data_IF_163115189940
#
_entry.id   IF_163115189940
#
_cell.length_a   1.000
_cell.length_b   1.000
_cell.length_c   1.000
_cell.angle_alpha   90.00
_cell.angle_beta   90.00
_cell.angle_gamma   90.00
#
_symmetry.space_group_name_H-M   'P 1'
#
loop_
_entity.id
_entity.type
_entity.pdbx_description
1 polymer ?
#
# COMPACT_ATOMS: atom_id res chain seq x y z
N UNK A 1 12.76 -6.21 -20.41
CA UNK A 1 12.73 -4.45 -19.92
C UNK A 1 11.73 -4.85 -18.70
N UNK A 2 11.87 -3.96 -17.89
CA UNK A 2 11.05 -3.64 -16.48
C UNK A 2 10.02 -2.01 -16.92
N UNK A 3 9.32 -1.57 -17.18
CA UNK A 3 8.44 -0.78 -16.65
C UNK A 3 7.43 -0.24 -15.47
N UNK A 4 7.77 1.25 -14.88
CA UNK A 4 6.21 1.80 -14.04
C UNK A 4 5.44 2.03 -15.31
N UNK A 5 4.30 1.79 -15.67
CA UNK A 5 3.59 2.86 -16.06
C UNK A 5 2.42 3.71 -15.76
N UNK A 6 2.55 5.39 -16.08
CA UNK A 6 2.01 6.44 -15.68
C UNK A 6 0.57 6.73 -16.06
N UNK A 7 0.69 5.59 -17.19
CA UNK A 7 -1.07 5.32 -17.99
C UNK A 7 -1.27 4.16 -18.44
N UNK A 8 -2.33 3.13 -17.91
CA UNK A 8 -2.59 1.92 -18.64
C UNK A 8 -2.52 1.70 -20.00
N UNK A 9 -2.86 2.51 -20.79
CA UNK A 9 -2.74 2.80 -22.42
C UNK A 9 -2.19 3.19 -22.91
N UNK A 10 -1.33 4.17 -22.52
CA UNK A 10 -0.38 5.06 -23.08
C UNK A 10 1.10 4.35 -23.83
N UNK A 11 1.42 3.54 -22.95
CA UNK A 11 3.07 2.95 -23.94
C UNK A 11 2.14 1.33 -24.29
N UNK A 12 1.02 0.86 -24.54
CA UNK A 12 0.59 -0.52 -25.35
C UNK A 12 0.97 -0.70 -26.14
N UNK A 13 0.94 0.92 -27.79
CA UNK A 13 1.02 0.65 -28.87
C UNK A 13 2.45 0.05 -29.04
N UNK A 14 3.61 1.23 -28.01
CA UNK A 14 4.86 1.20 -28.27
C UNK A 14 5.79 -0.67 -27.67
N UNK A 15 5.27 -0.94 -26.62
CA UNK A 15 5.27 -1.90 -25.66
C UNK A 15 4.89 -3.19 -26.54
N UNK A 16 3.82 -3.04 -26.89
CA UNK A 16 3.57 -4.49 -28.19
C UNK A 16 4.43 -4.62 -29.56
N UNK A 17 4.84 -2.94 -29.84
CA UNK A 17 6.06 -3.89 -30.87
C UNK A 17 7.27 -3.81 -30.22
N UNK A 18 7.61 -3.83 -28.70
CA UNK A 18 9.03 -4.68 -28.35
C UNK A 18 8.28 -6.12 -28.30
N UNK A 19 7.80 -6.77 -28.00
CA UNK A 19 6.88 -7.95 -27.73
C UNK A 19 6.96 -8.50 -28.79
N UNK A 20 6.10 -7.64 -29.93
CA UNK A 20 6.39 -8.39 -31.44
C UNK A 20 8.00 -8.96 -32.11
N UNK A 21 9.04 -7.60 -31.63
CA UNK A 21 10.46 -7.85 -31.40
C UNK A 21 11.20 -8.52 -30.67
N UNK A 22 10.02 -9.83 -30.19
CA UNK A 22 10.71 -10.44 -28.92
C UNK A 22 11.49 -10.48 -27.95
N UNK A 23 11.44 -8.96 -27.50
CA UNK A 23 11.50 -8.37 -26.32
C UNK A 23 10.85 -8.84 -25.31
N UNK A 24 10.75 -9.39 -23.90
CA UNK A 24 9.91 -9.61 -23.19
C UNK A 24 10.04 -8.03 -22.00
N UNK A 25 8.65 -8.15 -21.76
CA UNK A 25 7.81 -6.80 -21.20
C UNK A 25 7.78 -7.48 -19.80
N UNK A 26 7.66 -6.94 -18.75
CA UNK A 26 7.33 -6.59 -17.50
C UNK A 26 7.23 -5.24 -17.19
N UNK A 27 5.64 -5.39 -16.45
CA UNK A 27 5.28 -4.05 -15.35
C UNK A 27 5.62 -3.89 -14.31
N UNK A 28 6.38 -2.83 -13.73
CA UNK A 28 5.87 -3.16 -12.13
C UNK A 28 5.55 -1.54 -11.47
N UNK A 29 5.26 -1.77 -10.32
CA UNK A 29 4.72 -0.89 -9.21
C UNK A 29 3.49 -0.38 -10.25
N UNK A 30 3.27 -0.17 -11.25
CA UNK A 30 2.12 0.45 -12.00
C UNK A 30 1.89 0.07 -13.43
N UNK A 31 1.13 -0.39 -13.32
CA UNK A 31 0.22 -1.97 -14.56
C UNK A 31 -0.30 -0.86 -15.89
N UNK A 32 0.21 -1.86 -16.99
CA UNK A 32 -0.42 -1.63 -18.51
C UNK A 32 -1.50 -2.35 -18.44
N UNK A 33 -2.89 -2.08 -19.43
CA UNK A 33 -3.74 -2.96 -19.41
C UNK A 33 -2.78 -4.58 -19.76
N UNK A 34 -3.53 -5.61 -19.65
CA UNK A 34 -2.62 -6.99 -19.47
C UNK A 34 -1.91 -7.46 -20.83
N UNK A 35 -2.89 -6.76 -21.74
CA UNK A 35 -2.55 -7.57 -23.21
C UNK A 35 -0.79 -6.63 -23.73
N UNK A 36 -0.73 -5.74 -23.03
CA UNK A 36 0.19 -4.81 -23.59
C UNK A 36 1.61 -5.32 -22.60
N UNK A 37 1.95 -6.42 -22.06
CA UNK A 37 3.12 -6.92 -21.46
C UNK A 37 3.02 -8.21 -21.55
N UNK A 38 4.19 -9.13 -20.98
CA UNK A 38 4.17 -10.29 -20.67
C UNK A 38 3.86 -10.56 -19.16
N UNK A 39 4.25 -9.62 -17.50
CA UNK A 39 4.03 -10.35 -16.83
C UNK A 39 4.02 -8.87 -15.78
N UNK A 40 3.17 -8.80 -14.81
CA UNK A 40 3.18 -7.43 -14.01
C UNK A 40 3.74 -8.12 -12.37
N UNK A 41 4.90 -6.95 -12.01
CA UNK A 41 4.86 -7.60 -10.82
C UNK A 41 4.08 -6.11 -9.68
N UNK A 42 3.37 -6.62 -9.06
CA UNK A 42 2.54 -5.62 -8.17
C UNK A 42 3.75 -6.05 -6.30
N UNK A 43 3.72 -5.14 -5.78
CA UNK A 43 3.92 -4.49 -4.82
C UNK A 43 2.99 -5.26 -3.19
N UNK A 44 1.71 -5.43 -3.62
CA UNK A 44 0.91 -6.23 -2.85
C UNK A 44 -0.31 -6.33 -3.76
N UNK A 45 -1.58 -7.05 -3.22
CA UNK A 45 -2.55 -6.66 -3.96
C UNK A 45 -3.87 -5.99 -2.91
N UNK A 46 -4.73 -5.61 -3.75
CA UNK A 46 -5.46 -4.10 -3.07
C UNK A 46 -5.77 -4.52 -1.62
N UNK A 47 -6.82 -5.94 -1.84
CA UNK A 47 -6.90 -6.44 -1.03
C UNK A 47 -5.83 -6.81 0.12
N UNK A 48 -4.86 -7.18 -0.10
CA UNK A 48 -4.05 -6.95 1.12
C UNK A 48 -4.11 -5.54 1.60
N UNK A 49 -3.67 -4.39 0.84
CA UNK A 49 -3.72 -3.58 1.10
C UNK A 49 -4.67 -2.84 1.85
N UNK A 50 -5.52 -3.23 1.63
CA UNK A 50 -7.08 -2.83 2.24
C UNK A 50 -7.62 -2.99 3.14
N UNK A 51 -7.17 -4.75 3.73
CA UNK A 51 -7.19 -5.36 4.92
C UNK A 51 -6.45 -5.24 6.02
N UNK A 52 -4.75 -4.79 5.39
CA UNK A 52 -4.18 -5.22 6.76
C UNK A 52 -4.15 -3.56 7.08
N UNK A 53 -4.19 -3.24 6.98
CA UNK A 53 -4.65 -1.76 7.28
C UNK A 53 -5.38 -1.85 8.35
N UNK A 54 -6.64 -2.06 8.04
CA UNK A 54 -7.39 -2.44 9.33
C UNK A 54 -7.37 -3.41 10.51
N UNK A 55 -6.53 -4.61 10.16
CA UNK A 55 -5.78 -5.39 10.98
C UNK A 55 -5.21 -5.03 12.15
N UNK A 56 -4.32 -4.23 11.24
CA UNK A 56 -3.14 -3.34 11.86
C UNK A 56 -3.44 -2.35 13.01
N UNK A 57 -4.51 -1.56 12.42
CA UNK A 57 -4.84 -0.67 13.58
C UNK A 57 -6.03 -1.31 14.65
N UNK A 58 -6.96 -2.25 14.05
CA UNK A 58 -8.37 -3.04 14.96
C UNK A 58 -7.48 -3.79 16.56
N UNK A 59 -5.54 -4.28 15.98
CA UNK A 59 -5.23 -4.81 17.02
C UNK A 59 -4.18 -3.58 18.06
N UNK A 60 -3.94 -1.86 17.80
CA UNK A 60 -3.48 -1.17 18.20
C UNK A 60 -4.46 -0.84 19.26
N UNK A 61 -6.01 -0.53 18.91
CA UNK A 61 -7.40 -0.42 19.53
C UNK A 61 -7.86 -1.24 20.36
N UNK A 62 -7.47 -2.41 20.07
CA UNK A 62 -7.88 -3.17 20.79
C UNK A 62 -9.57 -4.09 20.52
N UNK A 63 -9.61 -4.05 19.22
CA UNK A 63 -10.76 -4.06 18.42
C UNK A 63 -12.41 -3.48 18.97
N UNK A 64 -12.00 -2.28 19.06
CA UNK A 64 -13.36 -1.23 19.87
C UNK A 64 -13.44 0.00 19.52
N UNK A 65 -14.11 0.35 19.45
CA UNK A 65 -14.12 2.21 19.07
C UNK A 65 -14.34 2.90 17.68
N UNK A 66 -14.05 4.19 17.99
CA UNK A 66 -14.67 4.43 16.67
C UNK A 66 -13.37 5.11 15.84
N UNK A 67 -13.41 4.54 14.31
CA UNK A 67 -11.92 4.85 13.47
C UNK A 67 -12.79 5.69 12.07
N UNK A 68 -11.50 6.12 11.88
CA UNK A 68 -11.84 7.25 10.90
C UNK A 68 -10.74 6.41 9.64
N UNK A 69 -10.94 7.46 7.90
CA UNK A 69 -10.37 7.07 7.14
C UNK A 69 -9.90 8.40 6.47
N UNK A 70 -8.21 9.04 6.22
CA UNK A 70 -8.02 9.99 6.14
C UNK A 70 -7.37 9.25 4.63
N UNK A 71 -8.33 9.79 3.31
CA UNK A 71 -7.74 9.44 2.11
C UNK A 71 -6.97 10.59 1.55
N UNK A 72 -6.58 10.17 0.27
CA UNK A 72 -6.31 11.52 -0.87
C UNK A 72 -7.21 11.99 -1.39
N UNK A 73 -7.35 11.94 -2.81
CA UNK A 73 -8.45 12.39 -3.48
C UNK A 73 -9.73 11.40 -3.38
N UNK A 74 -10.82 12.48 -3.45
CA UNK A 74 -12.04 11.14 -3.65
C UNK A 74 -12.22 10.88 -4.73
N UNK A 75 -11.38 11.40 -6.02
CA UNK A 75 -11.43 10.83 -7.03
C UNK A 75 -10.04 9.54 -7.44
N UNK A 76 -9.02 9.41 -6.56
CA UNK A 76 -7.88 8.54 -5.95
C UNK A 76 -8.61 6.79 -6.45
N UNK A 77 -8.50 6.14 -7.48
CA UNK A 77 -8.95 4.76 -7.28
C UNK A 77 -7.89 4.04 -6.91
N UNK A 78 -6.90 4.03 -6.52
CA UNK A 78 -6.05 3.34 -5.67
C UNK A 78 -7.02 3.11 -4.09
N UNK A 79 -6.77 4.18 -3.67
CA UNK A 79 -7.35 4.53 -2.30
C UNK A 79 -8.68 4.18 -2.11
N UNK A 80 -9.31 4.74 -3.11
CA UNK A 80 -10.96 3.86 -2.57
C UNK A 80 -11.03 2.33 -3.06
N UNK A 81 -10.70 1.72 -3.82
CA UNK A 81 -10.46 0.01 -4.15
C UNK A 81 -9.88 -0.09 -2.58
N UNK A 82 -8.50 0.49 -2.01
CA UNK A 82 -8.40 -0.02 -0.39
C UNK A 82 -9.35 -0.11 0.30
N UNK A 83 -9.80 1.19 0.28
CA UNK A 83 -11.20 1.73 1.53
C UNK A 83 -12.21 0.81 1.46
N UNK A 84 -12.82 0.15 -0.51
CA UNK A 84 -13.43 -0.81 -0.26
C UNK A 84 -13.17 -2.27 0.12
N UNK A 85 -12.16 -2.43 0.21
CA UNK A 85 -11.65 -3.63 0.56
C UNK A 85 -11.63 -3.57 2.42
N UNK A 86 -11.45 -2.34 2.70
CA UNK A 86 -11.51 -2.03 4.34
C UNK A 86 -12.51 -1.73 4.78
N UNK A 87 -14.23 -1.05 4.40
CA UNK A 87 -15.19 -1.55 4.65
C UNK A 87 -15.55 -2.94 3.95
N UNK A 88 -15.50 -3.78 3.58
CA UNK A 88 -15.32 -5.26 3.68
C UNK A 88 -14.85 -5.95 4.56
N UNK A 89 -13.25 -5.75 5.02
CA UNK A 89 -12.87 -6.70 6.27
C UNK A 89 -13.59 -5.93 7.75
N UNK A 90 -13.73 -5.03 7.21
CA UNK A 90 -14.94 -4.41 8.51
C UNK A 90 -16.18 -5.03 9.06
N UNK A 91 -17.23 -5.89 7.86
CA UNK A 91 -17.72 -6.62 7.88
C UNK A 91 -17.50 -7.49 9.17
N UNK A 92 -16.52 -8.24 9.50
CA UNK A 92 -16.33 -9.60 10.01
C UNK A 92 -16.36 -9.62 11.62
N UNK A 93 -17.06 -10.81 12.15
CA UNK A 93 -17.48 -10.34 13.62
C UNK A 93 -16.45 -10.11 14.34
N UNK A 94 -15.07 -9.97 14.12
CA UNK A 94 -14.05 -9.86 15.22
C UNK A 94 -14.17 -8.11 14.98
N UNK A 95 -14.82 -7.68 14.36
CA UNK A 95 -14.37 -5.88 13.96
C UNK A 95 -16.17 -5.29 14.86
N UNK A 96 -16.87 -6.31 15.08
CA UNK A 96 -18.36 -5.73 15.33
C UNK A 96 -18.28 -4.37 17.04
N UNK A 97 -17.65 -4.17 17.39
CA UNK A 97 -17.16 -3.52 18.24
C UNK A 97 -16.64 -1.75 17.26
N UNK A 98 -16.03 -1.93 16.51
CA UNK A 98 -15.23 -1.33 15.77
C UNK A 98 -16.43 -0.16 14.84
N UNK A 99 -16.40 1.62 14.67
CA UNK A 99 -17.19 1.67 13.89
C UNK A 99 -16.49 2.89 13.12
N UNK A 100 -16.34 2.58 11.77
CA UNK A 100 -15.67 4.13 10.64
C UNK A 100 -17.00 4.80 10.38
N UNK A 101 -16.74 6.21 11.30
CA UNK A 101 -17.51 7.08 11.36
C UNK A 101 -17.44 8.24 10.33
N UNK A 102 -15.88 8.31 9.75
CA UNK A 102 -16.28 8.87 8.09
C UNK A 102 -14.40 8.74 7.29
N UNK A 103 -15.00 8.95 6.46
CA UNK A 103 -13.59 9.01 5.68
C UNK A 103 -13.36 10.35 4.91
N UNK A 104 -12.79 10.63 5.69
CA UNK A 104 -11.86 12.36 5.05
C UNK A 104 -11.12 12.28 4.10
N UNK A 105 -11.05 13.54 3.12
CA UNK A 105 -9.72 13.70 2.25
C UNK A 105 -8.63 14.85 2.06
N UNK A 106 -7.71 14.47 1.83
CA UNK A 106 -6.81 15.51 2.61
C UNK A 106 -5.89 15.75 1.11
N UNK A 107 -6.29 15.02 -0.23
CA UNK A 107 -6.35 15.70 -1.58
C UNK A 107 -4.55 15.43 -1.85
N UNK A 108 -3.66 14.55 -0.73
CA UNK A 108 -2.58 14.65 -0.95
C UNK A 108 -1.50 15.52 -0.73
N UNK A 109 -2.62 16.49 0.19
CA UNK A 109 -2.11 17.79 0.14
C UNK A 109 -1.65 17.95 1.62
N UNK A 110 -0.44 17.97 2.18
CA UNK A 110 -0.06 18.29 3.50
C UNK A 110 -0.52 19.19 4.32
N UNK A 111 -1.00 20.27 4.40
CA UNK A 111 -1.82 21.04 4.65
C UNK A 111 -3.51 20.59 4.90
N UNK A 112 -3.78 20.11 3.98
CA UNK A 112 -5.12 20.14 4.13
C UNK A 112 -5.41 19.07 5.19
N UNK A 113 -4.67 17.79 4.75
CA UNK A 113 -4.55 16.64 5.44
C UNK A 113 -4.24 16.49 6.79
N UNK A 114 -3.24 17.61 7.60
CA UNK A 114 -3.18 17.87 9.09
C UNK A 114 -4.52 18.31 9.16
N UNK A 115 -5.33 19.43 8.38
CA UNK A 115 -6.87 20.47 8.36
C UNK A 115 -7.73 19.23 8.75
N UNK A 116 -7.67 18.18 8.11
CA UNK A 116 -8.36 17.24 8.41
C UNK A 116 -8.50 16.09 9.44
N UNK A 117 -7.48 15.98 9.78
CA UNK A 117 -6.70 15.48 11.23
C UNK A 117 -7.74 16.00 11.87
N UNK A 118 -7.15 17.34 12.26
CA UNK A 118 -7.47 18.04 13.46
C UNK A 118 -9.05 18.16 13.39
N UNK A 119 -9.88 18.05 11.84
CA UNK A 119 -11.29 18.47 11.89
C UNK A 119 -11.97 17.51 12.51
N UNK A 120 -11.30 15.82 11.97
CA UNK A 120 -11.64 14.42 12.72
C UNK A 120 -12.16 14.72 13.87
N UNK A 121 -10.59 14.81 14.51
CA UNK A 121 -10.23 14.95 16.06
C UNK A 121 -11.25 16.10 17.08
N UNK A 122 -12.10 16.77 16.18
CA UNK A 122 -12.93 17.92 16.94
C UNK A 122 -14.58 17.04 16.73
N UNK A 123 -14.73 16.90 15.58
CA UNK A 123 -16.27 15.99 15.34
C UNK A 123 -16.36 14.74 15.91
N UNK A 124 -15.47 13.76 16.08
CA UNK A 124 -15.17 12.98 16.75
C UNK A 124 -14.28 13.02 17.77
N UNK A 125 -14.92 13.00 18.94
CA UNK A 125 -13.87 12.92 20.57
C UNK A 125 -13.61 11.95 21.08
N UNK A 126 -14.59 10.62 20.63
CA UNK A 126 -14.39 9.33 21.20
C UNK A 126 -13.20 8.60 20.27
N UNK A 127 -12.99 9.28 19.07
CA UNK A 127 -12.16 8.67 17.68
C UNK A 127 -11.28 7.94 18.49
N UNK A 128 -10.89 6.85 18.51
CA UNK A 128 -9.69 5.31 18.93
C UNK A 128 -8.49 5.44 17.70
N UNK A 129 -8.80 5.48 15.98
CA UNK A 129 -7.87 5.33 15.15
C UNK A 129 -8.15 5.93 13.92
N UNK A 130 -7.04 6.17 13.20
CA UNK A 130 -7.26 6.96 12.08
C UNK A 130 -6.14 5.84 10.71
N UNK A 131 -6.75 5.45 9.68
CA UNK A 131 -6.02 4.79 8.89
C UNK A 131 -6.07 5.81 7.85
N UNK A 132 -4.72 5.63 7.44
CA UNK A 132 -4.39 6.72 6.51
C UNK A 132 -3.81 6.45 5.35
N UNK A 133 -4.54 5.96 4.38
CA UNK A 133 -3.90 4.79 3.06
C UNK A 133 -2.69 6.10 1.78
N UNK A 134 -2.65 6.82 2.59
CA UNK A 134 -1.34 8.12 1.47
C UNK A 134 -0.33 8.52 2.45
N UNK A 135 0.76 8.12 1.87
CA UNK A 135 2.29 8.77 2.45
C UNK A 135 2.00 10.31 2.81
N UNK A 136 1.37 11.02 2.54
CA UNK A 136 1.09 12.50 2.29
C UNK A 136 0.18 12.63 3.43
N UNK A 137 -1.03 11.71 3.85
CA UNK A 137 -1.90 12.03 4.65
C UNK A 137 -1.45 11.33 5.87
N UNK A 138 -0.83 9.77 6.05
CA UNK A 138 -0.19 9.97 7.05
C UNK A 138 1.03 10.65 7.56
N UNK A 139 1.52 11.20 7.19
CA UNK A 139 2.75 11.76 7.79
C UNK A 139 2.62 13.47 8.04
N UNK A 140 1.38 13.94 7.80
CA UNK A 140 0.30 15.48 8.51
C UNK A 140 -0.05 14.71 9.72
N UNK A 141 -0.64 13.62 9.75
CA UNK A 141 -1.64 13.06 10.77
C UNK A 141 -0.49 12.95 11.82
N UNK A 142 0.16 12.31 11.44
CA UNK A 142 1.29 11.81 12.74
C UNK A 142 1.77 13.22 13.34
N UNK A 143 2.22 13.91 12.13
CA UNK A 143 2.83 15.94 12.41
C UNK A 143 1.27 16.44 13.74
N UNK A 144 0.05 16.08 12.80
CA UNK A 144 -0.95 16.85 14.14
C UNK A 144 -1.12 16.30 15.20
N UNK A 145 -1.14 14.83 15.23
CA UNK A 145 -1.09 13.79 16.87
C UNK A 145 0.41 13.88 17.28
N UNK A 146 1.38 14.07 17.03
CA UNK A 146 2.71 14.59 18.03
C UNK A 146 2.48 15.63 18.31
N UNK A 147 2.06 16.53 18.05
CA UNK A 147 2.24 17.99 18.59
C UNK A 147 0.71 18.28 19.44
N UNK A 148 0.15 17.71 19.75
CA UNK A 148 -1.57 17.63 20.09
C UNK A 148 -1.89 16.54 21.23
N UNK A 149 -2.80 17.15 22.04
CA UNK A 149 -3.07 16.54 23.48
C UNK A 149 -3.88 15.12 23.15
N UNK A 150 -3.96 14.63 21.69
CA UNK A 150 -3.60 13.38 21.31
C UNK A 150 -2.76 12.47 20.89
N UNK A 151 -1.70 12.86 21.05
CA UNK A 151 -0.25 12.23 21.23
C UNK A 151 -0.36 10.74 22.57
N UNK A 152 -0.41 9.48 21.52
CA UNK A 152 -0.89 8.11 22.28
C UNK A 152 -2.19 7.61 22.53
N UNK A 153 -3.23 8.76 22.87
CA UNK A 153 -4.44 8.46 22.82
C UNK A 153 -5.35 8.23 21.63
N UNK A 154 -4.98 8.36 20.45
CA UNK A 154 -5.37 7.93 19.20
C UNK A 154 -4.52 7.56 18.53
N UNK A 155 -4.48 6.06 18.10
CA UNK A 155 -3.82 5.12 17.09
C UNK A 155 -3.88 6.05 15.78
N UNK A 156 -2.90 5.61 15.17
CA UNK A 156 -2.69 6.47 13.83
C UNK A 156 -2.03 4.71 12.86
N UNK A 157 -2.62 4.63 11.42
CA UNK A 157 -1.71 3.65 10.84
C UNK A 157 -2.01 3.82 9.24
N UNK A 158 -0.85 3.33 8.40
CA UNK A 158 -1.67 3.36 7.04
C UNK A 158 -0.81 3.11 6.13
N UNK A 159 -0.23 4.03 4.95
CA UNK A 159 0.91 3.49 4.54
C UNK A 159 1.60 5.03 4.64
N UNK A 160 3.06 4.55 4.65
CA UNK A 160 3.94 5.76 4.90
C UNK A 160 5.90 5.05 4.67
N UNK A 161 6.28 6.15 4.02
CA UNK A 161 7.74 5.60 4.14
C UNK A 161 8.80 5.87 5.25
N UNK A 162 9.23 4.59 5.61
CA UNK A 162 10.09 4.43 7.02
C UNK A 162 10.49 5.58 7.33
N UNK A 163 11.60 6.72 6.08
CA UNK A 163 12.32 7.96 6.59
C UNK A 163 11.34 8.86 7.02
N UNK A 164 9.94 9.30 6.63
CA UNK A 164 8.90 10.08 6.82
C UNK A 164 8.51 9.95 8.42
N UNK A 165 8.16 8.60 8.71
CA UNK A 165 7.62 8.01 9.70
C UNK A 165 8.58 7.38 11.06
N UNK A 166 9.96 7.86 10.91
CA UNK A 166 10.69 6.66 11.94
C UNK A 166 10.70 7.93 13.13
N UNK A 167 10.46 8.97 12.72
CA UNK A 167 10.59 10.08 14.12
C UNK A 167 9.22 9.70 14.98
N UNK A 168 8.23 9.69 13.72
CA UNK A 168 6.75 9.67 14.71
C UNK A 168 6.60 7.93 15.68
N UNK A 169 7.55 6.98 15.01
CA UNK A 169 7.49 5.60 15.36
C UNK A 169 8.22 5.85 17.05
N UNK A 170 9.63 6.69 16.91
CA UNK A 170 10.43 6.75 17.63
C UNK A 170 9.98 7.67 19.16
N UNK A 171 9.21 8.57 19.22
CA UNK A 171 8.44 8.94 20.00
C UNK A 171 6.85 8.76 19.88
N UNK A 172 6.68 7.53 19.96
CA UNK A 172 5.39 6.83 20.24
C UNK A 172 4.27 7.31 19.78
N UNK A 173 3.80 8.58 18.75
CA UNK A 173 2.75 8.86 17.73
C UNK A 173 2.11 7.66 17.63
N UNK A 174 3.06 6.92 16.22
CA UNK A 174 2.69 5.55 15.88
C UNK A 174 3.78 4.60 15.94
N UNK A 175 2.41 3.32 16.32
CA UNK A 175 3.09 1.99 16.62
C UNK A 175 3.79 1.13 15.50
N UNK A 176 2.74 1.42 14.42
CA UNK A 176 2.99 0.70 13.37
C UNK A 176 2.63 1.55 12.10
N UNK A 177 3.24 1.15 10.65
CA UNK A 177 2.40 1.03 9.33
C UNK A 177 3.00 0.21 8.98
N UNK A 178 2.36 0.54 7.68
CA UNK A 178 2.48 -0.54 6.54
C UNK A 178 3.48 0.30 5.32
N UNK A 179 4.06 -0.52 4.00
CA UNK A 179 4.38 -0.23 2.99
C UNK A 179 4.73 -1.33 2.24
N UNK A 180 6.10 -1.42 1.10
CA UNK A 180 6.45 -2.38 0.81
C UNK A 180 7.77 -1.97 0.75
N UNK A 181 9.03 -2.69 -0.09
CA UNK A 181 10.56 -2.51 0.06
C UNK A 181 10.19 -2.19 -1.26
N UNK A 182 10.94 -1.10 -2.06
CA UNK A 182 11.01 -0.45 -3.39
C UNK A 182 11.96 -1.61 -3.98
N UNK A 183 13.01 -1.74 -3.11
CA UNK A 183 14.18 -2.84 -3.75
C UNK A 183 13.93 -3.98 -4.14
N UNK A 184 13.10 -4.71 -3.09
CA UNK A 184 12.91 -6.03 -3.45
C UNK A 184 11.84 -6.15 -4.34
N UNK A 185 10.86 -4.57 -4.79
CA UNK A 185 10.09 -5.11 -5.80
C UNK A 185 10.78 -4.76 -7.51
N UNK A 186 11.68 -4.11 -7.29
CA UNK A 186 12.87 -3.90 -8.52
C UNK A 186 13.53 -5.24 -8.70
N UNK A 187 14.10 -5.54 -7.57
CA UNK A 187 14.94 -7.22 -7.46
C UNK A 187 13.72 -8.21 -8.43
N UNK A 188 12.88 -8.50 -7.80
CA UNK A 188 11.31 -9.35 -7.93
C UNK A 188 11.08 -9.15 -9.79
N UNK A 189 11.12 -7.55 -9.78
CA UNK A 189 10.34 -7.74 -11.51
C UNK A 189 11.67 -7.42 -12.11
N UNK A 190 13.22 -7.51 -12.21
CA UNK A 190 14.56 -8.11 -12.83
C UNK A 190 14.53 -9.31 -13.01
N UNK A 191 14.09 -10.24 -11.96
CA UNK A 191 14.47 -11.29 -11.99
C UNK A 191 13.04 -12.30 -12.72
N UNK A 192 11.99 -11.42 -13.03
CA UNK A 192 10.96 -11.90 -13.76
C UNK A 192 11.45 -11.56 -15.28
N UNK A 193 12.20 -10.33 -15.48
CA UNK A 193 12.04 -10.47 -16.74
C UNK A 193 13.83 -11.28 -17.36
N UNK A 194 14.53 -11.45 -16.24
CA UNK A 194 15.25 -12.61 -16.74
C UNK A 194 14.71 -13.86 -16.61
N UNK A 195 13.34 -14.46 -15.66
CA UNK A 195 12.77 -15.70 -16.35
C UNK A 195 12.12 -15.76 -17.45
N UNK A 196 11.66 -14.95 -18.03
CA UNK A 196 11.04 -14.59 -19.04
C UNK A 196 11.94 -14.59 -20.26
N UNK A 197 13.01 -13.82 -20.20
CA UNK A 197 14.17 -13.89 -21.32
C UNK A 197 15.12 -15.28 -21.06
N UNK A 198 14.96 -15.96 -20.47
CA UNK A 198 15.43 -17.36 -20.55
C UNK A 198 14.89 -18.55 -20.86
N UNK A 199 13.09 -18.36 -20.68
CA UNK A 199 12.22 -19.09 -21.22
C UNK A 199 11.91 -20.16 -19.89
N UNK A 200 12.42 -19.64 -19.45
CA UNK A 200 11.85 -20.57 -18.03
C UNK A 200 10.50 -20.53 -17.60
N UNK A 201 10.28 -19.19 -17.80
CA UNK A 201 8.61 -18.81 -17.57
C UNK A 201 8.17 -18.08 -19.07
N UNK A 202 7.29 -18.34 -19.34
CA UNK A 202 6.27 -17.15 -20.47
C UNK A 202 5.47 -16.33 -20.45
N UNK A 203 4.99 -16.35 -19.07
CA UNK A 203 4.17 -14.89 -18.32
C UNK A 203 2.76 -15.79 -17.90
N UNK A 204 2.58 -17.07 -18.12
CA UNK A 204 1.13 -17.42 -18.29
C UNK A 204 0.68 -18.10 -16.51
N UNK A 205 -0.65 -17.59 -16.61
CA UNK A 205 -0.96 -17.82 -14.97
C UNK A 205 -1.30 -19.46 -14.69
N UNK A 206 -0.13 -19.78 -13.65
CA UNK A 206 0.21 -20.82 -12.53
C UNK A 206 1.23 -21.50 -13.01
N UNK A 207 2.37 -20.64 -13.64
CA UNK A 207 3.46 -21.10 -14.47
C UNK A 207 4.48 -20.32 -12.72
N UNK A 208 5.61 -21.37 -11.92
CA UNK A 208 6.36 -20.69 -11.09
C UNK A 208 7.71 -20.15 -11.96
N UNK A 209 8.38 -19.85 -10.68
CA UNK A 209 9.63 -19.38 -11.31
C UNK A 209 10.79 -19.11 -9.81
N UNK A 210 11.82 -19.05 -9.58
CA UNK A 210 12.92 -18.87 -8.13
C UNK A 210 13.19 -17.98 -8.92
N UNK A 211 12.81 -16.91 -7.93
CA UNK A 211 13.46 -15.63 -8.22
C UNK A 211 14.73 -14.89 -7.38
N UNK A 212 15.83 -16.05 -7.31
CA UNK A 212 16.96 -16.01 -6.75
C UNK A 212 16.64 -16.27 -5.25
N UNK A 213 17.19 -15.62 -4.30
CA UNK A 213 17.42 -15.60 -2.67
C UNK A 213 15.88 -15.22 -2.17
N UNK A 214 15.09 -14.67 -2.79
CA UNK A 214 13.46 -14.12 -2.69
C UNK A 214 12.91 -15.14 -2.27
N UNK A 215 13.23 -16.35 -3.18
CA UNK A 215 12.20 -17.61 -3.10
C UNK A 215 11.70 -18.02 -4.63
N UNK A 216 10.69 -18.76 -4.10
CA UNK A 216 9.84 -19.11 -5.54
C UNK A 216 8.60 -18.39 -5.41
N UNK A 217 8.06 -17.86 -7.11
CA UNK A 217 6.97 -16.97 -7.05
C UNK A 217 5.60 -17.64 -8.04
N UNK A 218 5.11 -17.68 -8.00
CA UNK A 218 3.93 -18.37 -8.78
C UNK A 218 3.19 -16.73 -9.33
N UNK A 219 3.29 -17.11 -10.70
CA UNK A 219 2.30 -16.18 -11.96
C UNK A 219 0.93 -16.28 -11.72
N UNK A 220 -0.09 -15.95 -10.48
CA UNK A 220 -1.21 -15.29 -10.75
C UNK A 220 -2.46 -15.31 -12.15
N UNK A 221 -3.67 -15.03 -11.93
CA UNK A 221 -4.42 -14.42 -12.71
C UNK A 221 -3.85 -12.98 -13.67
N UNK A 222 -4.20 -13.19 -15.04
CA UNK A 222 -3.44 -11.86 -16.24
C UNK A 222 -2.33 -11.70 -15.59
N UNK A 223 -1.39 -12.89 -15.41
CA UNK A 223 -0.03 -12.83 -15.30
C UNK A 223 0.76 -11.55 -14.26
N UNK A 224 -0.32 -11.46 -13.08
CA UNK A 224 -0.01 -10.88 -11.73
C UNK A 224 0.99 -11.55 -10.85
N UNK A 225 2.61 -11.31 -10.34
CA UNK A 225 3.19 -11.50 -9.53
C UNK A 225 2.91 -10.35 -8.67
N UNK A 226 3.04 -11.36 -7.50
CA UNK A 226 2.66 -10.60 -5.93
C UNK A 226 4.13 -10.51 -5.53
N UNK A 227 4.60 -9.27 -4.54
CA UNK A 227 5.78 -9.85 -3.83
C UNK A 227 5.34 -9.87 -2.01
N UNK A 228 4.15 -9.72 -2.62
CA UNK A 228 3.41 -10.13 -0.89
C UNK A 228 2.40 -9.40 -0.55
N UNK A 229 3.01 -9.99 1.16
CA UNK A 229 1.81 -9.03 1.94
C UNK A 229 2.77 -7.34 1.96
N UNK A 230 1.91 -6.50 2.84
CA UNK A 230 2.66 -4.80 2.81
C UNK A 230 4.17 -4.97 3.60
N UNK A 231 4.81 -4.92 3.86
CA UNK A 231 5.85 -5.01 5.16
C UNK A 231 5.33 -4.07 6.50
N UNK A 232 5.13 -4.75 7.72
CA UNK A 232 4.89 -4.00 9.08
C UNK A 232 5.95 -3.13 9.32
N UNK A 233 6.36 -1.66 9.64
CA UNK A 233 6.79 -1.35 9.98
C UNK A 233 6.84 -0.83 11.43
N UNK A 234 7.90 -1.18 12.44
CA UNK A 234 7.26 -0.57 14.33
C UNK A 234 8.66 -0.61 14.40
N UNK A 235 8.59 -0.34 15.91
CA UNK A 235 10.30 0.18 16.44
C UNK A 235 11.58 -0.72 16.35
N UNK A 236 11.04 -1.98 15.93
CA UNK A 236 11.77 -3.34 15.87
C UNK A 236 12.95 -3.11 14.77
N UNK A 237 12.26 -2.99 13.09
CA UNK A 237 12.62 -2.94 11.84
C UNK A 237 12.92 -1.25 11.64
N UNK A 238 11.92 -0.45 11.72
CA UNK A 238 12.04 1.09 11.11
C UNK A 238 13.57 1.79 10.64
N UNK A 239 14.90 1.26 11.63
CA UNK A 239 15.88 1.61 11.16
C UNK A 239 16.52 0.85 10.38
N UNK A 240 16.40 -0.40 10.27
CA UNK A 240 16.85 -1.02 8.68
C UNK A 240 16.58 -0.53 7.44
N UNK A 241 15.33 0.50 6.96
CA UNK A 241 14.86 0.86 6.36
C UNK A 241 15.51 2.37 6.22
N UNK A 242 15.94 2.45 4.74
CA UNK A 242 16.27 3.99 4.32
C UNK A 242 15.60 4.37 2.96
N UNK A 243 14.09 4.40 2.65
CA UNK A 243 13.65 5.14 1.62
C UNK A 243 11.99 5.92 2.35
#
# INVERSE_FOLDING_TARGET
>A
MAVSAQDPGALCTALKQAMKNGIKVVTYDSDTTPDCRNAFVSQASAEDLGRTEVQLLAKQIGYKGEIAILSAAQTATNQNTWIDFMKDELKKPEYKNMKLVKTAYGNDDAQQSFQQTQGLLQEYPNLKGIISPTTVGIKAAAQYLSGSKYKGKVKLTGLGTPNDMRKYVKNGTVEAFELWDPAKLGELAARTAVALSSGQITGKEGETFKAGSMGEYTIGKDGVISLGKPTVFDAKNIDQFNF
#
